data_IF_456250577012
#
_entry.id   IF_456250577012
#
_cell.length_a   1.000
_cell.length_b   1.000
_cell.length_c   1.000
_cell.angle_alpha   90.00
_cell.angle_beta   90.00
_cell.angle_gamma   90.00
#
_symmetry.space_group_name_H-M   'P 1'
#
loop_
_entity.id
_entity.type
_entity.pdbx_description
1 polymer ?
#
# COMPACT_ATOMS: atom_id res chain seq x y z
N UNK A 1 -14.61 1.54 -6.60
CA UNK A 1 -13.52 1.33 -6.11
C UNK A 1 -12.51 1.61 -6.85
N UNK A 2 -11.34 2.29 -5.84
CA UNK A 2 -9.98 2.57 -6.18
C UNK A 2 -8.91 1.73 -5.68
N UNK A 3 -8.12 1.32 -6.22
CA UNK A 3 -6.87 0.91 -5.99
C UNK A 3 -5.67 1.37 -6.01
N UNK A 4 -5.08 1.34 -5.01
CA UNK A 4 -4.01 2.43 -4.78
C UNK A 4 -2.58 1.87 -4.05
N UNK A 5 -1.43 1.31 -4.70
CA UNK A 5 -0.21 1.21 -4.49
C UNK A 5 0.78 2.17 -3.76
N UNK A 6 1.25 1.30 -2.93
CA UNK A 6 2.37 2.22 -2.32
C UNK A 6 3.73 1.73 -2.72
N UNK A 7 4.78 2.47 -2.83
CA UNK A 7 5.52 1.36 -3.81
C UNK A 7 7.47 2.34 -3.66
N UNK A 8 8.53 1.32 -3.64
CA UNK A 8 9.66 2.00 -4.17
C UNK A 8 10.20 1.07 -4.24
N UNK A 9 11.68 0.90 -4.78
CA UNK A 9 12.51 -0.24 -4.67
C UNK A 9 13.57 -0.21 -3.72
N UNK A 10 13.57 1.27 -2.93
CA UNK A 10 13.93 0.85 -1.57
C UNK A 10 13.41 0.23 -0.40
N UNK A 11 14.22 -0.60 0.44
CA UNK A 11 13.76 -1.26 1.62
C UNK A 11 13.89 -0.23 2.62
N UNK A 12 12.70 0.08 3.67
CA UNK A 12 12.36 0.66 4.53
C UNK A 12 12.35 2.11 4.66
N UNK A 13 11.86 2.14 3.31
CA UNK A 13 11.13 4.15 2.81
C UNK A 13 10.08 4.15 3.90
N UNK A 14 9.62 2.85 4.72
CA UNK A 14 7.88 3.72 5.29
C UNK A 14 6.96 2.96 4.44
N UNK A 15 6.93 1.94 3.24
CA UNK A 15 5.47 1.58 2.44
C UNK A 15 4.48 1.18 3.32
N UNK A 16 4.72 0.39 4.02
CA UNK A 16 3.72 -0.60 4.62
C UNK A 16 3.24 0.41 5.53
N UNK A 17 4.13 1.59 6.27
CA UNK A 17 3.57 2.12 7.23
C UNK A 17 2.40 3.18 6.91
N UNK A 18 2.86 3.48 5.79
CA UNK A 18 2.20 4.87 5.18
C UNK A 18 0.57 4.23 4.81
N UNK A 19 1.09 2.76 3.57
CA UNK A 19 0.16 2.59 3.24
C UNK A 19 -1.13 2.26 4.44
N UNK A 20 -1.21 1.47 5.54
CA UNK A 20 -1.74 1.00 6.35
C UNK A 20 -2.32 2.05 7.50
N UNK A 21 -1.51 3.03 7.45
CA UNK A 21 -2.19 4.47 8.02
C UNK A 21 -2.62 4.93 7.04
N UNK A 22 -2.85 5.20 6.43
CA UNK A 22 -4.18 6.03 4.98
C UNK A 22 -5.34 4.92 5.08
N UNK A 23 -5.19 3.68 5.09
CA UNK A 23 -6.15 2.73 4.95
C UNK A 23 -6.97 2.86 6.21
N UNK A 24 -6.31 2.80 7.56
CA UNK A 24 -6.79 3.16 8.79
C UNK A 24 -8.02 4.44 8.83
N UNK A 25 -6.93 5.84 8.34
CA UNK A 25 -7.63 7.12 8.73
C UNK A 25 -8.66 6.87 6.76
N UNK A 26 -8.57 5.98 5.81
CA UNK A 26 -9.94 6.02 4.96
C UNK A 26 -10.95 5.47 6.04
N UNK A 27 -11.34 4.81 6.52
CA UNK A 27 -11.78 3.84 7.20
C UNK A 27 -12.84 4.71 8.31
N UNK A 28 -11.96 5.72 9.20
CA UNK A 28 -12.13 6.32 10.26
C UNK A 28 -13.02 7.50 9.70
N UNK A 29 -13.18 7.88 8.07
CA UNK A 29 -13.56 8.58 7.60
C UNK A 29 -14.75 7.69 6.76
N UNK A 30 -14.91 6.54 7.15
CA UNK A 30 -16.49 6.09 7.00
C UNK A 30 -16.16 5.22 5.39
N UNK A 31 -15.38 5.53 4.72
CA UNK A 31 -14.88 4.25 3.65
C UNK A 31 -14.64 3.33 3.34
N UNK A 32 -15.24 2.20 2.82
CA UNK A 32 -14.81 0.36 3.15
C UNK A 32 -13.71 0.62 2.51
N UNK A 33 -12.57 0.02 3.23
CA UNK A 33 -11.13 0.17 3.00
C UNK A 33 -10.64 -1.45 3.01
N UNK A 34 -9.89 -2.06 2.28
CA UNK A 34 -9.34 -3.48 1.69
C UNK A 34 -8.06 -3.22 2.01
N UNK A 35 -7.35 -3.34 2.99
CA UNK A 35 -5.49 -3.28 3.07
C UNK A 35 -5.23 -5.18 2.04
N UNK A 36 -4.33 -5.19 1.03
CA UNK A 36 -3.99 -5.98 0.70
C UNK A 36 -2.50 -5.98 0.95
N UNK A 37 -1.78 -6.93 1.22
CA UNK A 37 -0.11 -7.26 2.02
C UNK A 37 -0.01 -8.69 0.67
N UNK A 38 1.13 -7.71 -0.13
CA UNK A 38 1.98 -8.56 -1.19
C UNK A 38 2.84 -9.28 -1.35
N UNK A 39 3.42 -8.53 0.02
CA UNK A 39 4.92 -8.65 0.47
C UNK A 39 5.07 -9.66 1.47
N UNK A 40 5.53 -11.18 1.09
CA UNK A 40 5.71 -12.69 2.22
C UNK A 40 5.66 -12.14 3.11
N UNK A 41 6.76 -11.17 3.76
CA UNK A 41 7.39 -11.19 5.36
C UNK A 41 6.11 -10.53 5.89
N UNK A 42 4.90 -10.31 5.59
CA UNK A 42 3.39 -10.14 5.86
C UNK A 42 3.41 -8.44 7.36
N UNK A 43 4.38 -7.75 6.61
CA UNK A 43 4.25 -6.88 7.96
C UNK A 43 3.14 -5.95 8.13
N UNK A 44 2.30 -5.95 6.58
CA UNK A 44 0.91 -5.10 7.14
C UNK A 44 0.11 -5.59 7.79
N UNK A 45 0.25 -6.88 7.80
CA UNK A 45 -0.62 -8.04 8.02
C UNK A 45 -1.06 -8.36 9.65
N UNK A 46 0.91 -8.13 10.22
CA UNK A 46 1.23 -8.28 11.50
C UNK A 46 0.87 -6.77 12.17
N UNK A 47 0.90 -5.57 11.76
CA UNK A 47 0.29 -4.25 12.38
C UNK A 47 -0.87 -4.48 12.50
N UNK A 48 -2.02 -4.91 11.20
CA UNK A 48 -2.89 -5.04 11.38
C UNK A 48 -3.35 -6.17 12.45
N UNK A 49 -3.06 -7.00 12.48
CA UNK A 49 -3.58 -8.07 13.59
C UNK A 49 -2.76 -7.81 14.92
N UNK A 50 -2.09 -7.21 15.45
CA UNK A 50 -1.67 -6.45 16.49
C UNK A 50 -2.65 -5.22 16.84
N UNK A 51 -3.18 -4.51 15.45
CA UNK A 51 -4.19 -3.06 15.83
C UNK A 51 -5.57 -4.02 16.36
N UNK A 52 -6.08 -5.11 15.58
CA UNK A 52 -7.10 -5.79 16.02
C UNK A 52 -7.01 -6.33 17.57
N UNK A 53 -6.22 -6.69 17.85
CA UNK A 53 -5.51 -7.50 19.40
C UNK A 53 -5.80 -6.27 20.02
N UNK A 54 -5.18 -4.92 19.91
CA UNK A 54 -5.42 -3.70 20.88
C UNK A 54 -6.71 -3.28 21.22
N UNK A 55 -7.40 -3.26 20.28
CA UNK A 55 -8.87 -2.86 20.17
C UNK A 55 -9.78 -4.14 20.64
N UNK A 56 -9.71 -5.09 20.99
CA UNK A 56 -10.51 -6.16 21.27
C UNK A 56 -9.89 -7.10 22.43
N UNK A 57 -9.39 -6.55 23.42
CA UNK A 57 -9.23 -6.67 24.60
C UNK A 57 -8.15 -8.12 24.32
N UNK A 58 -6.31 -7.58 23.50
CA UNK A 58 -5.60 -8.85 23.41
C UNK A 58 -6.28 -10.04 22.86
N UNK A 59 -7.45 -10.31 22.34
CA UNK A 59 -8.14 -11.20 21.23
C UNK A 59 -7.62 -11.23 20.04
N UNK A 60 -7.13 -12.57 19.93
CA UNK A 60 -6.29 -13.01 18.35
C UNK A 60 -6.97 -13.17 17.24
N UNK A 61 -6.51 -12.27 16.04
CA UNK A 61 -7.54 -12.20 14.91
C UNK A 61 -7.98 -13.56 14.27
N UNK A 62 -8.69 -13.95 14.12
CA UNK A 62 -8.94 -15.29 13.69
C UNK A 62 -9.10 -15.55 11.79
N UNK A 63 -7.57 -15.72 11.23
CA UNK A 63 -7.93 -16.00 9.65
C UNK A 63 -7.78 -17.40 9.08
N UNK A 64 -9.08 -17.96 8.55
CA UNK A 64 -9.92 -18.72 8.26
C UNK A 64 -9.02 -19.57 7.14
N UNK A 65 -8.35 -18.84 6.30
CA UNK A 65 -7.45 -19.35 5.23
C UNK A 65 -6.62 -18.04 4.54
N UNK A 66 -5.62 -18.55 3.71
CA UNK A 66 -4.44 -17.76 3.54
C UNK A 66 -4.76 -17.18 1.84
N UNK A 67 -3.88 -15.86 1.74
CA UNK A 67 -4.14 -15.28 0.59
C UNK A 67 -3.88 -16.44 -0.72
N UNK A 68 -2.42 -17.26 -0.25
CA UNK A 68 -2.44 -17.97 -1.09
C UNK A 68 -3.23 -19.02 -1.76
N UNK A 69 -4.04 -19.03 -0.77
CA UNK A 69 -5.19 -20.79 -0.89
C UNK A 69 -6.37 -19.92 -1.44
N UNK A 70 -6.69 -18.76 -0.93
CA UNK A 70 -7.57 -18.24 -1.72
C UNK A 70 -7.82 -17.82 -3.31
N UNK A 71 -6.20 -17.14 -3.57
CA UNK A 71 -6.19 -17.13 -4.98
C UNK A 71 -5.99 -18.45 -5.49
N UNK A 72 -5.37 -19.52 -5.16
CA UNK A 72 -5.56 -20.90 -5.36
C UNK A 72 -6.88 -21.57 -6.02
N UNK A 73 -7.98 -21.23 -5.01
CA UNK A 73 -9.10 -21.19 -4.94
C UNK A 73 -9.97 -20.11 -5.89
N UNK A 74 -9.54 -19.36 -6.78
CA UNK A 74 -10.09 -18.29 -7.53
C UNK A 74 -11.37 -17.53 -6.25
N UNK A 75 -11.00 -17.49 -5.00
CA UNK A 75 -12.13 -16.78 -4.09
C UNK A 75 -11.31 -16.24 -3.01
N UNK A 76 -11.07 -14.91 -3.40
CA UNK A 76 -10.06 -13.93 -2.34
C UNK A 76 -11.33 -13.87 -1.03
N UNK A 77 -12.80 -13.50 -0.80
CA UNK A 77 -13.09 -13.29 0.13
C UNK A 77 -12.94 -14.76 1.37
N UNK A 78 -12.86 -15.79 1.04
CA UNK A 78 -12.22 -16.55 2.25
C UNK A 78 -11.48 -16.08 3.16
N UNK A 79 -10.20 -15.28 2.35
CA UNK A 79 -8.98 -14.76 3.44
C UNK A 79 -9.19 -13.36 3.54
N UNK A 80 -10.27 -12.98 3.26
CA UNK A 80 -10.87 -11.56 4.06
C UNK A 80 -11.05 -11.37 5.07
N UNK A 81 -10.78 -10.11 6.08
CA UNK A 81 -10.81 -10.25 7.76
C UNK A 81 -11.25 -8.82 8.09
N UNK A 82 -12.15 -8.61 8.61
CA UNK A 82 -12.68 -7.46 9.27
C UNK A 82 -11.59 -6.97 10.34
N UNK A 83 -10.66 -5.75 10.33
CA UNK A 83 -10.39 -5.33 11.63
C UNK A 83 -10.93 -4.45 12.36
N UNK A 84 -11.68 -3.91 11.54
CA UNK A 84 -12.53 -2.62 12.74
C UNK A 84 -13.66 -2.35 11.43
N UNK A 85 -14.65 -1.30 12.08
CA UNK A 85 -15.66 -0.74 10.99
C UNK A 85 -14.78 -0.37 10.20
N UNK A 86 -15.47 -0.64 8.45
CA UNK A 86 -15.08 -0.09 7.59
C UNK A 86 -13.43 -0.61 7.10
N UNK A 87 -12.73 -1.30 7.75
CA UNK A 87 -11.33 -1.44 7.71
C UNK A 87 -11.14 -3.15 7.78
N UNK A 88 -10.58 -3.84 6.54
CA UNK A 88 -10.36 -5.39 6.23
C UNK A 88 -9.24 -5.29 5.74
N UNK A 89 -8.85 -6.50 5.64
CA UNK A 89 -7.17 -7.47 5.30
C UNK A 89 -7.60 -8.61 4.54
N UNK A 90 -7.14 -8.36 3.79
CA UNK A 90 -6.18 -9.62 2.82
C UNK A 90 -4.65 -10.18 2.56
N UNK A 91 -4.59 -10.80 4.21
CA UNK A 91 -3.65 -11.17 4.88
C UNK A 91 -2.63 -11.81 4.26
N UNK A 92 -0.90 -11.52 4.16
CA UNK A 92 -0.13 -12.49 3.70
C UNK A 92 0.20 -13.49 4.78
N UNK A 93 0.34 -14.50 4.03
CA UNK A 93 1.26 -15.15 4.82
C UNK A 93 2.95 -16.06 4.50
N UNK A 94 3.57 -16.75 5.24
CA UNK A 94 4.90 -17.62 4.08
C UNK A 94 4.44 -17.78 3.07
N UNK A 95 3.25 -19.15 3.24
CA UNK A 95 2.76 -19.73 2.08
C UNK A 95 2.76 -18.60 0.16
N UNK A 96 2.41 -17.29 0.73
CA UNK A 96 2.27 -16.65 -0.09
C UNK A 96 4.15 -16.27 -1.18
N UNK A 97 5.12 -17.22 -0.70
CA UNK A 97 5.99 -17.07 -1.15
C UNK A 97 5.99 -18.37 -2.79
N UNK A 98 4.61 -19.28 -2.46
CA UNK A 98 4.44 -20.13 -3.62
C UNK A 98 3.69 -19.64 -4.86
N UNK A 99 3.54 -17.89 -4.65
CA UNK A 99 2.33 -17.43 -5.64
C UNK A 99 3.31 -17.35 -7.18
N UNK A 100 4.35 -17.24 -7.40
CA UNK A 100 5.17 -16.94 -8.67
C UNK A 100 4.94 -18.39 -9.61
N UNK A 101 5.19 -19.24 -8.53
CA UNK A 101 5.16 -20.84 -9.00
C UNK A 101 3.52 -20.88 -9.33
N UNK A 102 2.77 -20.79 -8.26
CA UNK A 102 1.31 -21.08 -8.87
C UNK A 102 1.05 -20.55 -10.29
N UNK A 103 1.29 -18.73 -10.19
CA UNK A 103 1.04 -18.74 -11.84
C UNK A 103 2.29 -19.03 -12.84
N UNK A 104 2.85 -19.46 -12.73
CA UNK A 104 3.52 -20.22 -13.50
C UNK A 104 3.01 -21.49 -13.89
N UNK A 105 2.68 -22.61 -13.02
CA UNK A 105 1.90 -23.64 -13.58
C UNK A 105 0.09 -23.42 -14.01
N UNK A 106 -0.38 -21.56 -13.98
CA UNK A 106 -1.56 -21.38 -13.71
C UNK A 106 -1.52 -21.04 -15.34
N UNK A 107 -0.16 -20.70 -15.87
CA UNK A 107 -0.35 -19.53 -17.26
C UNK A 107 1.16 -19.92 -17.28
N UNK A 108 1.54 -21.45 -18.36
CA UNK A 108 2.92 -21.79 -18.51
C UNK A 108 3.22 -20.98 -19.67
N UNK A 109 4.63 -20.76 -20.17
CA UNK A 109 5.81 -19.86 -20.65
C UNK A 109 5.15 -20.51 -22.23
N UNK A 110 4.53 -21.43 -22.68
CA UNK A 110 3.74 -21.98 -23.82
C UNK A 110 2.45 -21.31 -24.67
N UNK A 111 1.62 -20.91 -23.30
CA UNK A 111 0.94 -19.75 -23.43
C UNK A 111 1.01 -18.31 -24.11
N UNK A 112 -0.06 -18.10 -24.78
CA UNK A 112 -0.02 -16.45 -25.58
C UNK A 112 -0.07 -15.79 -24.89
N UNK A 113 0.61 -14.94 -24.82
CA UNK A 113 0.52 -13.55 -23.39
C UNK A 113 0.60 -14.26 -21.91
N UNK A 114 1.10 -15.11 -21.83
CA UNK A 114 1.94 -15.41 -20.88
C UNK A 114 2.05 -14.44 -19.36
N UNK A 115 2.93 -13.78 -19.29
CA UNK A 115 3.43 -12.68 -19.10
C UNK A 115 1.85 -11.76 -18.30
N UNK A 116 1.77 -11.46 -19.30
CA UNK A 116 0.39 -10.52 -18.99
C UNK A 116 -0.72 -11.04 -17.98
N UNK A 117 -1.36 -12.25 -18.75
CA UNK A 117 -1.82 -12.93 -17.31
C UNK A 117 -1.93 -13.21 -16.20
N UNK A 118 -0.16 -13.42 -16.12
CA UNK A 118 0.07 -13.57 -14.97
C UNK A 118 0.17 -12.40 -13.93
N UNK A 119 0.61 -11.12 -14.37
CA UNK A 119 0.27 -10.01 -13.51
C UNK A 119 -1.10 -9.41 -13.55
N UNK A 120 -1.74 -10.12 -14.26
CA UNK A 120 -3.47 -9.79 -14.41
C UNK A 120 -3.98 -10.44 -13.35
N UNK A 121 -3.44 -11.61 -13.05
CA UNK A 121 -4.13 -12.55 -12.36
C UNK A 121 -5.32 -11.84 -11.14
N UNK A 122 -4.05 -11.00 -10.38
CA UNK A 122 -4.74 -10.56 -8.88
C UNK A 122 -5.38 -9.14 -9.29
N UNK A 123 -5.39 -8.83 -10.68
CA UNK A 123 -6.19 -8.14 -10.72
C UNK A 123 -8.05 -8.64 -11.09
N UNK A 124 -7.69 -9.43 -11.61
CA UNK A 124 -9.44 -10.61 -11.85
C UNK A 124 -9.66 -11.07 -10.49
N UNK A 125 -8.88 -11.08 -9.85
CA UNK A 125 -9.41 -11.73 -8.24
C UNK A 125 -10.14 -10.26 -7.23
N UNK A 126 -9.34 -9.03 -7.65
CA UNK A 126 -9.68 -8.17 -7.03
C UNK A 126 -11.18 -7.81 -7.76
N UNK A 127 -11.14 -7.38 -8.44
CA UNK A 127 -12.40 -7.16 -9.87
C UNK A 127 -13.86 -8.02 -9.10
N UNK A 128 -13.75 -9.04 -8.55
CA UNK A 128 -14.77 -9.69 -7.94
C UNK A 128 -15.45 -9.55 -6.76
N UNK A 129 -14.90 -8.53 -6.08
CA UNK A 129 -15.17 -7.62 -4.69
C UNK A 129 -15.20 -6.40 -4.74
N UNK A 130 -15.09 -5.84 -5.81
CA UNK A 130 -14.91 -4.44 -6.69
C UNK A 130 -16.15 -3.22 -5.79
N UNK A 131 -17.08 -4.07 -5.72
CA UNK A 131 -18.50 -3.72 -4.91
C UNK A 131 -18.62 -3.52 -3.39
N UNK A 132 -17.84 -4.52 -3.02
CA UNK A 132 -17.93 -4.25 -1.64
C UNK A 132 -16.80 -3.32 -0.80
N UNK A 133 -15.77 -2.88 -1.67
CA UNK A 133 -15.47 -2.00 -1.28
C UNK A 133 -14.77 -0.53 -2.07
N UNK A 134 -14.77 0.50 -1.19
CA UNK A 134 -14.36 2.09 -1.86
C UNK A 134 -12.92 2.31 -2.40
N UNK A 135 -12.17 1.59 -1.36
CA UNK A 135 -10.59 1.37 -1.33
C UNK A 135 -10.43 0.53 -1.43
N UNK A 136 -8.91 -0.03 -2.05
CA UNK A 136 -8.28 -1.26 -2.20
C UNK A 136 -6.56 -0.25 -1.75
N UNK A 137 -6.14 -0.71 -0.45
CA UNK A 137 -4.80 -0.20 -0.40
C UNK A 137 -3.96 -1.09 -0.86
N UNK A 138 -2.80 -1.44 -1.43
CA UNK A 138 -1.57 -2.59 -1.71
C UNK A 138 -0.31 -2.42 -1.12
N UNK A 139 0.14 -2.87 -0.21
CA UNK A 139 1.35 -3.00 0.32
C UNK A 139 2.09 -4.19 -0.82
N UNK A 140 3.08 -3.66 -0.86
CA UNK A 140 4.15 -4.59 -1.81
C UNK A 140 5.88 -4.90 -1.23
N UNK A 141 6.51 -5.49 -0.87
CA UNK A 141 7.58 -6.21 -1.19
C UNK A 141 8.86 -4.57 -2.13
N UNK A 142 9.72 -4.48 -1.78
CA UNK A 142 11.18 -3.59 -2.08
C UNK A 142 11.54 -4.42 -3.74
N UNK A 143 11.17 -4.73 -4.32
CA UNK A 143 11.96 -5.93 -5.30
C UNK A 143 11.20 -5.60 -6.19
N UNK A 144 11.62 -5.44 -7.36
CA UNK A 144 11.53 -6.00 -9.13
C UNK A 144 10.63 -7.55 -9.08
N UNK A 145 9.70 -7.72 -8.87
CA UNK A 145 8.80 -9.24 -8.74
C UNK A 145 7.47 -9.45 -9.26
N UNK A 146 6.59 -10.35 -9.35
CA UNK A 146 6.01 -10.37 -10.10
C UNK A 146 4.47 -10.35 -8.79
N UNK A 147 4.60 -9.76 -7.43
CA UNK A 147 4.33 -9.42 -6.25
C UNK A 147 4.03 -7.64 -6.83
N UNK A 148 4.85 -7.17 -7.28
CA UNK A 148 4.85 -6.18 -7.66
C UNK A 148 4.21 -5.59 -8.93
N UNK A 149 5.09 -6.11 -9.87
CA UNK A 149 4.01 -6.42 -10.96
C UNK A 149 2.85 -6.65 -11.14
N UNK A 150 1.88 -7.59 -10.18
CA UNK A 150 0.74 -7.84 -9.92
C UNK A 150 0.04 -6.60 -9.15
N UNK A 151 0.66 -6.02 -8.63
CA UNK A 151 -0.20 -4.94 -7.78
C UNK A 151 -0.60 -3.57 -8.76
N UNK A 152 0.73 -3.52 -9.52
CA UNK A 152 0.60 -1.94 -10.33
C UNK A 152 0.08 -2.42 -11.58
N UNK A 153 -0.52 -3.68 -11.48
CA UNK A 153 -1.29 -4.03 -12.70
C UNK A 153 -3.08 -3.52 -12.53
N UNK A 154 -3.01 -4.36 -11.11
CA UNK A 154 -4.54 -4.16 -10.20
C UNK A 154 -4.65 -2.58 -9.84
N UNK A 155 -3.71 -1.76 -10.27
CA UNK A 155 -3.59 -0.34 -9.58
C UNK A 155 -4.76 0.66 -10.68
N UNK A 156 -4.93 1.38 -10.09
CA UNK A 156 -5.58 3.13 -10.40
C UNK A 156 -4.39 3.94 -9.98
N UNK A 157 -4.35 3.81 -9.30
CA UNK A 157 -3.07 5.17 -8.50
C UNK A 157 -1.86 4.65 -7.67
N UNK A 158 -0.74 5.14 -8.01
CA UNK A 158 0.36 4.81 -7.56
C UNK A 158 1.27 5.79 -7.08
N UNK A 159 1.44 5.81 -5.89
CA UNK A 159 1.99 6.31 -4.60
C UNK A 159 3.46 5.89 -4.22
N UNK A 160 4.37 6.96 -4.91
CA UNK A 160 6.11 6.68 -5.11
C UNK A 160 6.48 7.16 -3.54
N UNK A 161 6.79 6.35 -2.84
CA UNK A 161 7.04 6.02 -1.12
C UNK A 161 8.76 6.88 -1.19
N UNK A 162 8.92 8.82 -1.04
CA UNK A 162 10.44 8.89 -0.77
C UNK A 162 10.66 9.41 0.42
N UNK A 163 11.98 8.80 0.92
CA UNK A 163 12.60 8.66 1.97
C UNK A 163 13.84 9.86 1.92
N UNK A 164 14.07 11.25 2.46
CA UNK A 164 15.03 12.33 1.85
C UNK A 164 16.25 12.08 2.07
N UNK A 165 16.57 10.67 1.41
CA UNK A 165 18.19 10.02 1.05
C UNK A 165 18.09 10.02 -0.04
N UNK A 166 19.58 9.97 -0.43
CA UNK A 166 19.90 10.08 -1.80
C UNK A 166 19.34 8.27 -2.87
N UNK A 167 19.79 7.60 -1.80
CA UNK A 167 20.08 6.31 -2.20
C UNK A 167 17.79 5.61 -2.63
N UNK A 168 17.31 6.58 -1.33
CA UNK A 168 16.10 6.70 -1.78
C UNK A 168 15.12 7.67 -3.18
N UNK A 169 15.81 8.03 -3.39
CA UNK A 169 16.00 8.77 -4.47
C UNK A 169 16.06 8.53 -5.91
N UNK A 170 17.35 7.70 -5.83
CA UNK A 170 17.84 6.63 -7.23
C UNK A 170 16.64 5.79 -7.17
N UNK A 171 16.38 4.87 -6.00
CA UNK A 171 15.50 4.38 -5.95
C UNK A 171 13.86 4.51 -6.66
N UNK A 172 13.18 5.55 -6.01
CA UNK A 172 11.99 6.31 -6.14
C UNK A 172 12.22 6.34 -7.98
N UNK A 173 13.14 6.61 -8.39
CA UNK A 173 13.86 7.62 -9.98
C UNK A 173 13.35 6.43 -10.71
N UNK A 174 14.32 5.03 -10.59
CA UNK A 174 14.17 3.57 -11.19
C UNK A 174 12.81 3.36 -11.33
N UNK A 175 12.33 3.33 -10.27
CA UNK A 175 10.75 2.84 -9.70
C UNK A 175 9.96 3.64 -10.77
N UNK A 176 10.15 5.16 -11.12
CA UNK A 176 9.52 5.62 -12.29
C UNK A 176 9.20 5.30 -13.51
N UNK A 177 10.57 5.23 -13.54
CA UNK A 177 11.20 4.84 -15.04
C UNK A 177 10.42 3.36 -15.79
N UNK A 178 10.18 2.02 -14.27
CA UNK A 178 9.90 0.77 -14.01
C UNK A 178 8.24 0.93 -14.95
N UNK A 179 7.74 1.98 -14.30
CA UNK A 179 6.49 2.44 -13.60
C UNK A 179 6.08 2.30 -15.49
N UNK A 180 6.74 3.75 -15.87
CA UNK A 180 6.88 4.13 -17.45
C UNK A 180 6.95 2.96 -18.58
N UNK A 181 8.37 2.27 -18.18
CA UNK A 181 8.31 0.95 -19.14
C UNK A 181 7.08 0.06 -18.92
N UNK A 182 6.25 -0.24 -17.83
CA UNK A 182 5.40 -1.34 -17.26
C UNK A 182 3.95 -0.88 -18.39
N UNK A 183 3.66 0.68 -18.27
CA UNK A 183 2.66 0.90 -19.16
C UNK A 183 2.81 1.13 -20.63
N UNK A 184 4.04 1.04 -21.26
CA UNK A 184 4.29 1.38 -22.12
C UNK A 184 4.35 0.12 -23.40
N UNK A 185 4.40 -0.93 -22.09
CA UNK A 185 4.96 -2.63 -22.40
C UNK A 185 2.98 -3.62 -22.42
N UNK A 186 2.64 -3.18 -22.02
CA UNK A 186 0.93 -3.39 -21.58
C UNK A 186 0.11 -2.71 -21.47
N UNK A 187 -0.77 -2.72 -22.83
CA UNK A 187 -1.49 -1.46 -23.47
C UNK A 187 -3.25 -1.99 -22.37
N UNK A 188 -2.62 -3.08 -22.02
CA UNK A 188 -4.67 -3.17 -20.89
C UNK A 188 -4.59 -2.49 -19.55
N UNK A 189 -3.59 -1.95 -19.74
CA UNK A 189 -2.71 -1.33 -17.78
C UNK A 189 -3.34 -0.12 -18.07
N UNK A 190 -3.25 0.32 -16.67
CA UNK A 190 -4.75 1.43 -16.85
C UNK A 190 -4.16 2.24 -15.17
N UNK A 191 -3.36 2.87 -14.92
CA UNK A 191 -3.03 3.30 -14.06
C UNK A 191 -2.30 4.64 -14.00
N UNK A 192 -2.26 5.71 -12.95
CA UNK A 192 -1.76 6.43 -13.27
C UNK A 192 -1.00 6.65 -11.92
N UNK A 193 0.27 8.24 -11.78
CA UNK A 193 0.78 8.28 -10.94
C UNK A 193 0.19 9.44 -9.67
N UNK A 194 -0.44 9.07 -8.53
CA UNK A 194 -1.03 9.69 -7.69
C UNK A 194 -0.07 11.10 -6.98
N UNK A 195 1.18 10.72 -6.86
CA UNK A 195 2.39 11.34 -6.51
C UNK A 195 3.12 10.80 -5.81
N UNK A 196 4.43 11.63 -5.20
CA UNK A 196 5.34 11.26 -4.66
C UNK A 196 5.26 11.72 -3.44
N UNK A 197 5.46 10.66 -2.34
CA UNK A 197 5.04 11.45 -0.48
C UNK A 197 6.71 11.37 0.09
N UNK A 198 6.96 12.67 0.59
CA UNK A 198 8.30 12.67 1.20
C UNK A 198 7.90 12.26 2.63
N UNK A 199 8.84 11.21 2.92
CA UNK A 199 8.24 10.91 4.31
C UNK A 199 9.85 10.35 5.40
N UNK A 200 9.43 10.25 6.50
CA UNK A 200 10.84 10.03 7.33
C UNK A 200 11.78 10.76 7.48
N UNK A 201 11.45 12.25 7.29
CA UNK A 201 12.17 13.77 7.89
C UNK A 201 12.58 13.76 8.68
N UNK A 202 14.25 14.09 8.92
CA UNK A 202 14.93 14.12 10.25
C UNK A 202 15.62 15.58 10.22
N UNK A 203 15.03 16.49 10.50
CA UNK A 203 15.39 18.05 10.72
C UNK A 203 16.74 18.42 10.11
N UNK A 204 17.77 17.51 9.25
CA UNK A 204 18.37 18.18 9.06
C UNK A 204 17.84 18.98 7.62
N UNK A 205 18.11 19.93 7.75
CA UNK A 205 17.48 21.30 6.88
C UNK A 205 18.36 21.18 5.36
N UNK A 206 19.66 21.25 5.43
CA UNK A 206 20.14 21.01 4.14
C UNK A 206 20.36 19.96 3.46
N UNK A 207 20.10 18.97 3.82
CA UNK A 207 20.24 17.45 2.53
C UNK A 207 18.95 17.02 2.16
N UNK A 208 17.62 17.30 3.63
CA UNK A 208 16.38 17.10 3.29
C UNK A 208 15.91 18.06 2.20
N UNK A 209 16.55 19.43 2.45
CA UNK A 209 15.32 20.59 1.16
C UNK A 209 16.62 20.23 -0.06
N UNK A 210 17.56 19.76 -0.11
CA UNK A 210 18.39 19.74 -1.64
C UNK A 210 17.88 18.03 -2.35
N UNK A 211 17.36 16.90 -1.36
CA UNK A 211 16.75 15.65 -2.19
C UNK A 211 14.92 16.39 -2.55
N UNK A 212 14.42 16.81 -1.79
CA UNK A 212 12.95 17.39 -1.72
C UNK A 212 13.09 18.33 -3.25
N UNK A 213 14.41 18.90 -3.56
CA UNK A 213 14.30 19.83 -4.86
C UNK A 213 14.37 19.16 -5.82
N UNK A 214 15.20 18.12 -5.47
CA UNK A 214 15.40 17.43 -7.08
C UNK A 214 14.42 16.11 -7.38
N UNK A 215 14.13 15.60 -6.51
CA UNK A 215 12.77 14.79 -6.24
C UNK A 215 11.87 15.84 -7.75
N UNK A 216 11.33 17.25 -6.71
CA UNK A 216 10.26 18.31 -7.49
C UNK A 216 10.87 18.47 -9.54
N UNK A 217 12.04 18.30 -9.39
CA UNK A 217 12.92 18.32 -10.92
C UNK A 217 12.66 17.00 -11.14
N UNK A 218 12.92 15.87 -10.91
CA UNK A 218 12.54 14.55 -11.66
C UNK A 218 11.06 14.04 -11.81
N UNK A 219 10.49 14.34 -10.92
CA UNK A 219 8.51 13.72 -10.93
C UNK A 219 8.17 14.99 -11.43
N UNK A 220 8.79 16.36 -11.19
CA UNK A 220 7.61 17.66 -11.49
C UNK A 220 7.09 18.25 -9.97
N UNK A 221 7.11 19.12 -9.73
CA UNK A 221 6.56 19.94 -8.50
C UNK A 221 5.18 19.47 -8.09
N UNK A 222 4.53 19.42 -9.19
CA UNK A 222 3.40 19.07 -8.98
C UNK A 222 2.63 17.95 -8.63
N UNK A 223 3.68 16.87 -8.71
CA UNK A 223 3.31 15.47 -8.37
C UNK A 223 3.77 15.22 -6.77
N UNK A 224 4.66 16.13 -6.02
CA UNK A 224 5.01 16.23 -5.16
C UNK A 224 3.78 15.99 -4.01
N UNK A 225 3.58 15.63 -3.11
CA UNK A 225 2.44 15.86 -1.92
C UNK A 225 3.10 16.94 -0.92
N UNK A 226 1.92 17.70 -0.86
CA UNK A 226 2.61 18.91 0.15
C UNK A 226 2.49 18.66 1.86
N UNK A 227 1.65 17.51 2.33
CA UNK A 227 2.39 16.45 3.50
C UNK A 227 3.45 16.12 3.19
N UNK A 228 4.28 16.09 4.34
CA UNK A 228 5.36 15.33 4.24
C UNK A 228 5.27 14.73 6.00
N UNK A 229 5.42 13.54 5.76
CA UNK A 229 5.70 12.68 7.47
C UNK A 229 7.05 12.51 7.74
N UNK A 230 6.94 13.42 8.58
CA UNK A 230 8.20 13.47 9.56
C UNK A 230 8.46 12.56 10.40
N UNK A 231 9.61 11.99 10.45
CA UNK A 231 9.93 10.94 11.49
C UNK A 231 9.64 10.63 13.08
N UNK A 232 8.32 9.65 13.25
CA UNK A 232 7.61 9.89 14.69
C UNK A 232 8.22 8.21 15.45
N UNK A 233 8.45 8.34 16.43
CA UNK A 233 8.87 7.28 17.16
C UNK A 233 7.47 6.36 17.47
N UNK A 234 6.38 7.37 17.43
CA UNK A 234 5.13 5.92 17.56
C UNK A 234 4.84 5.50 16.54
N UNK A 235 5.24 5.52 15.37
CA UNK A 235 5.11 5.12 14.21
C UNK A 235 5.66 3.53 14.54
N UNK A 236 7.33 3.59 14.78
CA UNK A 236 8.28 2.07 15.12
C UNK A 236 7.16 1.95 16.15
N UNK A 237 6.72 2.61 17.06
CA UNK A 237 6.01 1.26 18.67
C UNK A 237 4.71 0.68 18.08
N UNK A 238 3.70 1.85 17.22
CA UNK A 238 2.76 0.60 16.42
C UNK A 238 3.16 -0.84 15.55
N UNK A 239 4.17 -1.08 15.35
CA UNK A 239 4.87 -2.09 14.71
C UNK A 239 4.81 -3.24 15.71
N UNK A 240 4.94 -2.91 17.03
CA UNK A 240 5.11 -4.04 18.25
C UNK A 240 3.57 -3.82 18.72
N UNK A 241 2.67 -2.95 19.28
CA UNK A 241 1.62 -2.49 19.97
C UNK A 241 0.03 -2.96 19.17
N UNK A 242 0.47 -2.07 17.92
CA UNK A 242 -0.45 -2.16 16.94
C UNK A 242 -1.00 -0.51 17.19
N UNK A 243 -2.14 -0.19 16.48
CA UNK A 243 -2.58 1.28 16.23
C UNK A 243 -3.59 1.80 16.91
N UNK A 244 -2.74 2.38 18.44
CA UNK A 244 -3.17 2.87 19.58
C UNK A 244 -4.69 4.14 18.81
N UNK A 245 -5.92 4.43 18.98
CA UNK A 245 -6.73 5.57 18.59
C UNK A 245 -7.41 5.62 20.11
N UNK A 246 -8.08 6.99 19.98
CA UNK A 246 -8.66 7.24 20.91
C UNK A 246 -9.89 6.87 21.45
N UNK A 247 -10.40 6.73 19.90
CA UNK A 247 -11.79 5.85 20.17
C UNK A 247 -12.29 4.54 20.40
N UNK A 248 -10.91 4.00 20.18
CA UNK A 248 -11.00 2.33 20.07
C UNK A 248 -10.19 1.87 20.62
N UNK A 249 -9.22 2.80 21.40
CA UNK A 249 -8.29 1.68 22.58
C UNK A 249 -7.52 3.01 23.30
N UNK A 250 -6.66 2.32 24.54
CA UNK A 250 -5.42 3.71 24.93
C UNK A 250 -4.91 4.07 24.31
N UNK A 251 -4.64 5.39 24.52
CA UNK A 251 -3.75 6.03 23.67
C UNK A 251 -3.88 7.63 24.17
N UNK A 252 -2.39 8.16 23.80
CA UNK A 252 -1.84 9.48 24.14
C UNK A 252 -1.79 10.67 23.37
N UNK A 253 -0.98 11.62 23.64
CA UNK A 253 -1.13 13.24 22.66
C UNK A 253 -0.39 12.39 21.71
N UNK A 254 0.57 11.79 21.87
CA UNK A 254 1.57 11.08 20.25
C UNK A 254 0.32 10.21 19.56
N UNK A 255 0.06 9.77 20.01
CA UNK A 255 -1.16 8.87 18.95
C UNK A 255 -1.81 9.74 18.00
N UNK A 256 -3.02 11.03 18.79
CA UNK A 256 -3.16 11.64 18.54
C UNK A 256 -2.36 12.58 17.29
N UNK A 257 -1.35 12.86 17.45
CA UNK A 257 -0.51 13.79 16.35
C UNK A 257 -0.08 12.85 14.96
N UNK A 258 0.20 11.51 15.69
CA UNK A 258 0.11 10.57 14.65
C UNK A 258 -0.95 10.67 13.30
N UNK A 259 -2.36 10.06 13.76
CA UNK A 259 -3.23 10.02 13.53
C UNK A 259 -4.09 11.55 12.34
N UNK A 260 -3.52 12.67 13.50
CA UNK A 260 -3.67 14.00 12.82
C UNK A 260 -3.22 14.30 11.06
N UNK A 261 -1.62 13.88 11.61
CA UNK A 261 -0.74 13.50 10.42
C UNK A 261 -1.41 12.93 8.66
N UNK A 262 -1.98 11.79 9.33
CA UNK A 262 -2.27 10.85 8.50
C UNK A 262 -3.82 11.09 7.95
N UNK A 263 -4.25 11.65 9.12
CA UNK A 263 -5.72 12.21 8.74
C UNK A 263 -5.31 13.44 7.22
N UNK A 264 -4.64 14.61 7.80
CA UNK A 264 -4.32 15.78 6.63
C UNK A 264 -4.10 15.33 5.07
N UNK A 265 -3.12 13.83 5.51
CA UNK A 265 -2.36 13.33 4.03
C UNK A 265 -3.58 12.33 3.23
N UNK A 266 -4.26 12.05 4.14
CA UNK A 266 -5.87 11.51 3.68
C UNK A 266 -6.99 12.33 2.60
N UNK A 267 -6.72 13.47 3.36
CA UNK A 267 -7.46 14.81 3.27
C UNK A 267 -6.98 14.72 1.60
N UNK A 268 -5.67 15.08 1.46
CA UNK A 268 -4.93 15.39 0.22
C UNK A 268 -4.83 14.28 -0.96
N UNK A 269 -5.06 13.09 -0.71
CA UNK A 269 -5.32 12.07 -1.24
C UNK A 269 -6.61 11.86 -2.08
N UNK A 270 -7.76 12.08 -1.23
CA UNK A 270 -9.03 12.58 -1.49
C UNK A 270 -9.22 13.50 -2.82
N UNK A 271 -8.47 14.83 -1.86
CA UNK A 271 -8.54 15.99 -2.47
C UNK A 271 -7.80 15.43 -4.26
N UNK A 272 -6.82 15.20 -4.72
CA UNK A 272 -6.18 14.69 -5.80
C UNK A 272 -7.07 14.09 -6.51
N UNK A 273 -7.43 12.95 -6.41
CA UNK A 273 -8.45 11.49 -6.29
C UNK A 273 -10.34 12.58 -7.41
N UNK A 274 -10.40 13.24 -6.33
CA UNK A 274 -11.58 14.36 -6.81
C UNK A 274 -11.22 15.21 -8.15
N UNK A 275 -9.59 15.92 -7.97
CA UNK A 275 -9.65 16.99 -8.96
C UNK A 275 -8.90 15.64 -10.40
N UNK A 276 -8.72 14.64 -10.19
CA UNK A 276 -8.43 13.57 -11.20
C UNK A 276 -10.18 13.00 -12.23
N UNK A 277 -11.45 13.68 -10.92
CA UNK A 277 -12.36 12.67 -11.49
C UNK A 277 -13.49 11.46 -11.40
N UNK A 278 -11.99 10.79 -10.33
CA UNK A 278 -12.21 9.10 -9.95
C UNK A 278 -12.94 8.94 -8.89
N UNK A 279 -13.10 9.97 -8.18
CA UNK A 279 -14.26 9.70 -6.65
C UNK A 279 -15.05 11.33 -7.20
N UNK A 280 -16.39 11.53 -6.29
CA UNK A 280 -16.79 12.52 -5.79
C UNK A 280 -16.75 13.79 -4.88
#
# INVERSE_FOLDING_TARGET
MIVMTYANFKGGVGKTTNSVMTAYELAKKGYKTLVCDLDPQANATQLLRRTYGLQNNQKGLKIGSTMMVALSNENINEAIVKIMDNLYLLPSYSDFTEYPDFLELKYPAIEDNYKEKRIAYFKHQLDKVKDDYDFVIVDVPPTLSIYTDSAVYASNEVIIVLQTQQRSLDGAEAFFEYLQRTYDKYPSINFDILGVLDVLLKNNVGLDSQILNDAGKIFGYDLMFHMIIHHMERLKRYDRTGIADKDLSPSDFHDTKVHYTYLTLTDEILERLRQKGEIE
#
